data_IF_093361070801
#
_entry.id   IF_093361070801
#
_cell.length_a   1.000
_cell.length_b   1.000
_cell.length_c   1.000
_cell.angle_alpha   90.00
_cell.angle_beta   90.00
_cell.angle_gamma   90.00
#
_symmetry.space_group_name_H-M   'P 1'
#
loop_
_entity.id
_entity.type
_entity.pdbx_description
1 polymer ?
#
# COMPACT_ATOMS: atom_id res chain seq x y z
N UNK A 1 -4.56 15.01 -18.93
CA UNK A 1 -4.75 14.49 -17.38
C UNK A 1 -3.92 15.97 -16.81
N UNK A 2 -4.86 16.21 -15.50
CA UNK A 2 -4.48 17.06 -14.75
C UNK A 2 -3.21 17.02 -13.96
N UNK A 3 -1.92 17.92 -14.49
CA UNK A 3 -0.36 18.03 -13.92
C UNK A 3 -0.49 18.53 -12.71
N UNK A 4 -1.61 19.71 -12.55
CA UNK A 4 -1.61 20.14 -11.25
C UNK A 4 -1.91 19.45 -10.09
N UNK A 5 -2.51 18.19 -9.80
CA UNK A 5 -3.03 17.54 -8.75
C UNK A 5 -1.38 16.49 -8.26
N UNK A 6 -0.98 16.60 -9.01
CA UNK A 6 0.47 15.18 -8.65
C UNK A 6 2.10 16.00 -8.34
N UNK A 7 2.19 17.51 -8.03
CA UNK A 7 3.16 18.68 -7.40
C UNK A 7 3.90 18.18 -6.73
N UNK A 8 3.34 17.36 -5.29
CA UNK A 8 3.75 16.88 -4.25
C UNK A 8 5.02 17.22 -3.99
N UNK A 9 5.17 18.84 -3.48
CA UNK A 9 5.99 20.10 -3.45
C UNK A 9 6.31 19.83 -2.23
N UNK A 10 8.21 19.09 -1.60
CA UNK A 10 8.31 18.93 -0.58
C UNK A 10 8.17 19.93 0.85
N UNK A 11 7.45 19.98 1.58
CA UNK A 11 7.19 21.01 2.63
C UNK A 11 5.87 21.47 2.32
N UNK A 12 5.00 20.80 1.29
CA UNK A 12 3.80 21.63 1.18
C UNK A 12 2.89 20.86 1.68
N UNK A 13 1.87 21.40 3.14
CA UNK A 13 0.93 19.92 3.57
C UNK A 13 -0.22 20.28 2.87
N UNK A 14 -0.43 20.70 1.51
CA UNK A 14 -1.84 20.40 0.73
C UNK A 14 -1.48 18.87 0.43
N UNK A 15 -2.87 18.14 0.05
CA UNK A 15 -2.76 16.61 -0.60
C UNK A 15 -1.64 15.90 0.25
N UNK A 16 -1.64 16.06 1.91
CA UNK A 16 -0.60 14.78 2.47
C UNK A 16 -1.64 14.19 3.73
N UNK A 17 -0.53 12.79 4.05
CA UNK A 17 -1.35 12.13 5.06
C UNK A 17 -0.04 11.67 5.45
N UNK A 18 -0.37 10.86 6.61
CA UNK A 18 1.01 10.48 7.11
C UNK A 18 0.50 8.51 7.05
N UNK A 19 1.84 7.58 6.57
CA UNK A 19 1.70 6.24 6.88
C UNK A 19 0.42 5.75 7.49
N UNK A 20 0.83 6.32 8.94
CA UNK A 20 0.27 5.53 10.95
C UNK A 20 -1.76 6.01 10.23
N UNK A 21 -1.32 7.50 9.37
CA UNK A 21 -2.97 8.03 9.49
C UNK A 21 -3.81 7.27 8.19
N UNK A 22 -3.24 7.17 7.35
CA UNK A 22 -3.57 6.39 5.75
C UNK A 22 -4.06 5.15 6.22
N UNK A 23 -2.72 4.45 6.97
CA UNK A 23 -3.32 3.03 7.24
C UNK A 23 -4.31 2.63 8.42
N UNK A 24 -4.62 3.38 9.24
CA UNK A 24 -5.89 3.28 10.26
C UNK A 24 -7.24 3.44 9.25
N UNK A 25 -7.45 4.53 8.60
CA UNK A 25 -8.62 4.90 7.45
C UNK A 25 -8.41 3.68 6.81
N UNK A 26 -7.14 3.34 5.93
CA UNK A 26 -7.63 1.84 4.79
C UNK A 26 -8.33 0.96 6.07
N UNK A 27 -7.66 0.64 7.29
CA UNK A 27 -7.96 -0.61 8.33
C UNK A 27 -9.50 -0.34 8.41
N UNK A 28 -10.19 1.01 8.63
CA UNK A 28 -11.58 1.43 9.34
C UNK A 28 -12.69 1.13 7.89
N UNK A 29 -12.03 0.94 6.64
CA UNK A 29 -12.48 1.00 5.13
C UNK A 29 -12.73 -0.22 5.04
N UNK A 30 -11.75 -1.09 4.89
CA UNK A 30 -11.69 -2.55 4.31
C UNK A 30 -12.02 -3.36 5.40
N UNK A 31 -11.56 -3.45 6.41
CA UNK A 31 -11.55 -4.30 7.34
C UNK A 31 -12.80 -3.73 8.58
N UNK A 32 -12.81 -2.49 8.71
CA UNK A 32 -13.53 -2.46 10.07
C UNK A 32 -14.64 -2.21 9.59
N UNK A 33 -15.98 -1.71 10.57
CA UNK A 33 -17.56 -1.19 10.34
C UNK A 33 -17.56 -0.04 10.26
N UNK A 34 -16.51 1.16 8.90
CA UNK A 34 -16.76 2.07 8.42
C UNK A 34 -17.64 2.23 7.51
N UNK A 35 -18.15 1.05 6.77
CA UNK A 35 -18.93 0.78 5.69
C UNK A 35 -19.30 -0.53 6.22
N UNK A 36 -20.79 -0.54 5.62
CA UNK A 36 -21.95 -1.85 4.87
C UNK A 36 -21.09 -2.63 4.63
N UNK A 37 -21.54 -4.24 5.15
CA UNK A 37 -20.96 -4.98 4.06
C UNK A 37 -20.64 -5.38 2.96
N UNK A 38 -21.63 -5.15 2.30
CA UNK A 38 -21.64 -5.19 0.66
C UNK A 38 -20.59 -3.84 0.03
N UNK A 39 -20.62 -2.24 0.75
CA UNK A 39 -19.98 -1.98 0.68
C UNK A 39 -18.28 -1.79 0.33
N UNK A 40 -17.91 -2.88 2.07
CA UNK A 40 -16.83 -3.10 2.30
C UNK A 40 -16.10 -4.08 1.34
N UNK A 41 -17.21 -5.21 0.63
CA UNK A 41 -16.99 -6.11 0.02
C UNK A 41 -16.12 -5.54 -1.38
N UNK A 42 -16.98 -4.73 -1.84
CA UNK A 42 -16.85 -3.84 -3.38
C UNK A 42 -15.56 -2.99 -3.28
N UNK A 43 -15.11 -2.34 -2.01
CA UNK A 43 -14.12 -1.85 -1.90
C UNK A 43 -13.16 -2.91 -2.01
N UNK A 44 -12.78 -3.61 -1.58
CA UNK A 44 -12.13 -4.61 -1.58
C UNK A 44 -11.86 -5.44 -3.06
N UNK A 45 -13.22 -5.62 -3.28
CA UNK A 45 -12.74 -6.24 -5.00
C UNK A 45 -12.09 -5.37 -5.89
N UNK A 46 -12.49 -4.13 -5.65
CA UNK A 46 -11.90 -3.43 -6.53
C UNK A 46 -10.73 -2.33 -6.64
N UNK A 47 -9.98 -2.67 -5.28
CA UNK A 47 -8.72 -2.80 -4.58
C UNK A 47 -7.79 -3.93 -5.70
N UNK A 48 -8.87 -5.37 -4.89
CA UNK A 48 -7.67 -6.38 -5.22
C UNK A 48 -7.84 -6.64 -6.79
N UNK A 49 -8.54 -5.87 -7.59
CA UNK A 49 -8.49 -6.01 -8.83
C UNK A 49 -7.72 -4.70 -9.66
N UNK A 50 -7.34 -3.93 -8.90
CA UNK A 50 -6.06 -3.15 -9.14
C UNK A 50 -4.95 -3.56 -10.59
N UNK A 51 -5.06 -2.79 -11.48
CA UNK A 51 -3.97 -3.13 -12.56
C UNK A 51 -2.47 -1.88 -12.71
N UNK A 52 -2.38 -1.11 -11.98
CA UNK A 52 -1.25 -0.28 -11.51
C UNK A 52 -0.26 -1.01 -10.28
N UNK A 53 -0.28 -1.82 -9.64
CA UNK A 53 -0.04 -2.11 -8.27
C UNK A 53 1.39 -3.40 -8.58
N UNK A 54 1.16 -3.90 -10.01
CA UNK A 54 1.98 -5.28 -9.98
C UNK A 54 3.35 -5.27 -9.81
N UNK A 55 3.76 -4.04 -9.75
CA UNK A 55 5.75 -3.74 -9.98
C UNK A 55 5.83 -3.24 -8.22
N UNK A 56 4.61 -2.99 -7.24
CA UNK A 56 5.21 -2.39 -6.00
C UNK A 56 4.84 -3.39 -4.55
N UNK A 57 4.50 -3.26 -3.84
CA UNK A 57 3.67 -4.16 -2.27
C UNK A 57 3.44 -6.00 -3.42
N UNK A 58 2.70 -5.89 -4.31
CA UNK A 58 2.40 -6.91 -5.13
C UNK A 58 3.59 -8.27 -5.39
N UNK A 59 5.28 -7.15 -5.76
CA UNK A 59 6.19 -7.44 -5.74
C UNK A 59 6.88 -7.88 -4.94
N UNK A 60 6.61 -7.27 -3.73
CA UNK A 60 7.16 -7.46 -2.55
C UNK A 60 6.67 -8.92 -1.26
N UNK A 61 5.68 -9.01 -2.02
CA UNK A 61 4.95 -10.44 -1.25
C UNK A 61 4.97 -11.59 -1.62
N UNK A 62 5.07 -13.04 -0.51
CA UNK A 62 4.52 -14.32 -1.51
C UNK A 62 3.72 -13.99 -2.19
N UNK A 63 3.34 -15.03 -3.70
CA UNK A 63 1.97 -14.80 -4.23
C UNK A 63 1.11 -15.89 -3.71
N UNK A 64 0.67 -16.59 -2.86
CA UNK A 64 0.04 -17.32 -1.96
C UNK A 64 -1.07 -16.23 -1.31
N UNK A 65 -0.17 -14.94 -1.40
CA UNK A 65 -1.00 -13.91 -0.52
C UNK A 65 -1.43 -13.32 -1.10
N UNK A 66 -2.99 -12.82 -1.32
CA UNK A 66 -4.08 -12.14 -1.60
C UNK A 66 -3.75 -10.62 -1.07
N UNK A 67 -3.75 -9.65 -2.33
CA UNK A 67 -3.25 -8.38 -1.91
C UNK A 67 -4.47 -7.69 -2.54
N UNK A 68 -5.19 -6.81 -1.88
CA UNK A 68 -5.82 -5.25 -2.05
C UNK A 68 -4.94 -4.43 -2.21
N UNK A 69 -4.73 -3.64 -3.28
CA UNK A 69 -3.97 -2.64 -2.96
C UNK A 69 -4.41 -1.05 -4.07
N UNK A 70 -3.79 -0.18 -3.49
CA UNK A 70 -4.08 1.09 -4.30
C UNK A 70 -2.33 1.92 -4.23
N UNK A 71 -2.24 2.34 -5.50
CA UNK A 71 -1.36 3.10 -5.83
C UNK A 71 -1.31 4.85 -6.25
N UNK A 72 -0.47 5.43 -5.86
CA UNK A 72 -0.34 6.46 -6.19
C UNK A 72 0.94 7.32 -6.92
N UNK A 73 1.21 8.31 -7.75
CA UNK A 73 2.11 8.60 -7.89
C UNK A 73 2.52 9.97 -8.70
N UNK A 74 3.09 10.56 -8.55
CA UNK A 74 3.17 12.18 -8.47
C UNK A 74 4.62 12.22 -8.69
N UNK A 75 5.23 13.82 -8.93
CA UNK A 75 6.40 14.49 -8.73
C UNK A 75 7.36 14.20 -7.80
N UNK A 76 8.47 14.53 -7.99
CA UNK A 76 9.45 14.19 -7.12
C UNK A 76 9.61 12.75 -6.93
N UNK A 77 9.94 12.15 -8.30
CA UNK A 77 9.50 10.50 -8.17
C UNK A 77 8.95 10.08 -6.94
N UNK A 78 7.40 10.56 -6.22
CA UNK A 78 6.56 10.23 -5.33
C UNK A 78 5.96 9.04 -5.83
N UNK A 79 6.32 8.07 -5.09
CA UNK A 79 5.48 6.52 -5.74
C UNK A 79 5.08 5.88 -4.06
N UNK A 80 3.64 5.64 -4.21
CA UNK A 80 2.76 5.42 -3.34
C UNK A 80 2.30 3.71 -3.30
N UNK A 81 2.21 3.11 -2.19
CA UNK A 81 0.99 1.72 -2.18
C UNK A 81 0.72 1.52 -0.82
N UNK A 82 -0.68 1.62 -1.08
CA UNK A 82 -1.29 1.53 0.33
C UNK A 82 -2.09 -0.25 -0.28
N UNK A 83 -2.07 -0.99 0.87
CA UNK A 83 -2.66 -2.61 0.84
C UNK A 83 -3.56 -2.96 2.28
N UNK A 84 -4.36 -4.03 2.18
CA UNK A 84 -4.59 -4.65 2.73
C UNK A 84 -4.13 -6.03 2.10
N UNK A 85 -3.27 -7.02 3.08
CA UNK A 85 -2.85 -8.19 2.64
C UNK A 85 -3.28 -9.27 3.52
N UNK A 86 -3.68 -10.62 3.26
CA UNK A 86 -3.68 -12.10 3.62
C UNK A 86 -2.87 -12.71 3.24
N UNK A 87 -1.90 -12.71 4.36
CA UNK A 87 -0.96 -14.00 4.34
C UNK A 87 -2.33 -15.31 4.57
N UNK A 88 -1.39 -16.84 4.43
CA UNK A 88 -2.08 -17.93 4.99
C UNK A 88 -2.25 -18.02 6.54
N UNK A 89 -3.10 -18.43 6.91
CA UNK A 89 -3.76 -18.70 8.00
C UNK A 89 -3.11 -17.83 8.80
N UNK A 90 -3.43 -16.40 8.74
CA UNK A 90 -3.36 -15.32 9.64
C UNK A 90 -3.89 -13.95 9.62
N UNK A 91 -3.77 -13.09 10.67
CA UNK A 91 -4.79 -11.91 10.14
C UNK A 91 -4.79 -11.03 9.18
N UNK A 92 -5.32 -10.34 8.78
CA UNK A 92 -4.98 -9.94 7.76
C UNK A 92 -3.89 -8.56 8.44
N UNK A 93 -3.10 -8.10 7.11
CA UNK A 93 -2.34 -7.28 7.62
C UNK A 93 -2.34 -5.59 6.86
N UNK A 94 -2.58 -4.28 6.86
CA UNK A 94 -2.24 -3.68 6.93
C UNK A 94 -1.32 -2.66 6.80
N UNK A 95 -0.52 -2.36 5.27
CA UNK A 95 0.81 -1.60 4.84
C UNK A 95 0.15 -0.65 3.71
N UNK A 96 1.17 0.14 4.13
CA UNK A 96 1.41 1.81 4.36
C UNK A 96 2.82 2.21 3.35
N UNK A 97 2.99 2.10 2.53
CA UNK A 97 4.48 2.86 2.08
C UNK A 97 4.03 3.57 0.91
N UNK A 98 4.72 5.45 1.71
CA UNK A 98 4.95 6.50 0.91
C UNK A 98 6.55 6.26 0.32
N UNK A 99 7.15 7.05 -0.63
CA UNK A 99 8.38 7.34 -1.26
C UNK A 99 8.32 8.62 -1.70
N UNK A 100 9.15 9.61 -1.57
CA UNK A 100 9.18 10.69 -2.38
C UNK A 100 11.25 11.10 -2.31
N UNK A 101 11.64 11.70 -3.19
CA UNK A 101 13.12 12.45 -3.24
C UNK A 101 12.69 13.70 -3.29
N UNK A 102 14.45 14.21 -3.72
CA UNK A 102 14.40 16.11 -3.75
C UNK A 102 14.48 16.53 -5.10
N UNK A 103 14.78 15.99 -6.03
CA UNK A 103 14.26 16.45 -7.53
C UNK A 103 13.55 16.37 -8.27
N UNK A 104 12.55 17.11 -8.19
CA UNK A 104 11.25 17.23 -9.26
C UNK A 104 11.44 16.36 -10.20
N UNK A 105 12.01 16.17 -10.96
CA UNK A 105 12.11 15.21 -12.16
C UNK A 105 12.54 13.58 -12.27
N UNK A 106 12.85 13.68 -10.81
CA UNK A 106 13.02 12.50 -10.13
C UNK A 106 12.00 11.37 -10.86
N UNK A 107 12.84 9.74 -11.00
CA UNK A 107 12.11 8.95 -11.57
C UNK A 107 11.07 8.34 -10.28
N UNK A 108 10.25 7.64 -10.50
CA UNK A 108 9.20 6.65 -9.29
C UNK A 108 10.44 5.49 -9.10
N UNK A 109 10.02 4.99 -7.93
CA UNK A 109 10.97 4.12 -7.63
C UNK A 109 9.81 2.79 -6.94
N UNK A 110 9.13 2.06 -7.72
CA UNK A 110 8.72 0.81 -8.01
C UNK A 110 9.18 -0.56 -7.03
N UNK A 111 10.84 -0.58 -7.18
CA UNK A 111 11.41 -1.57 -6.47
C UNK A 111 11.78 -0.86 -5.14
N UNK A 112 11.87 0.11 -4.71
CA UNK A 112 11.65 0.47 -3.18
C UNK A 112 10.70 0.13 -2.54
N UNK A 113 9.40 0.35 -3.31
CA UNK A 113 8.34 -0.19 -2.52
C UNK A 113 8.24 -1.35 -2.08
N UNK A 114 8.44 -2.26 -3.63
CA UNK A 114 8.69 -3.70 -3.53
C UNK A 114 9.66 -4.40 -2.68
N UNK A 115 10.64 -3.67 -2.27
CA UNK A 115 12.04 -4.23 -1.32
C UNK A 115 11.22 -3.64 0.55
N UNK A 116 10.75 -2.83 0.13
CA UNK A 116 9.75 -2.13 1.53
C UNK A 116 8.33 -3.23 2.22
N UNK A 117 8.23 -3.38 1.02
CA UNK A 117 6.89 -4.90 1.12
C UNK A 117 7.80 -6.02 1.69
N UNK A 118 8.48 -6.28 1.21
CA UNK A 118 9.17 -7.97 1.02
C UNK A 118 10.10 -7.94 2.44
N UNK A 119 10.58 -7.31 3.27
CA UNK A 119 10.83 -7.18 4.01
C UNK A 119 9.68 -7.43 5.38
N UNK A 120 8.66 -6.48 5.43
CA UNK A 120 7.45 -6.52 6.08
C UNK A 120 6.91 -8.22 6.10
N UNK A 121 6.95 -8.50 4.43
CA UNK A 121 6.64 -10.15 4.43
C UNK A 121 7.27 -10.90 4.92
N UNK A 122 8.40 -10.75 5.30
CA UNK A 122 9.67 -11.63 5.52
C UNK A 122 9.67 -11.71 7.64
N UNK A 123 9.22 -10.79 7.65
CA UNK A 123 8.61 -10.46 9.46
C UNK A 123 6.97 -10.96 9.66
N UNK A 124 6.72 -11.04 8.83
CA UNK A 124 5.38 -11.72 9.18
C UNK A 124 4.78 -12.87 8.14
N UNK A 125 5.69 -13.36 7.38
CA UNK A 125 5.49 -14.79 6.58
C UNK A 125 6.20 -16.35 7.14
N UNK A 126 7.01 -15.74 8.67
CA UNK A 126 7.50 -17.00 8.97
C UNK A 126 6.92 -17.20 9.64
N UNK A 127 6.09 -18.81 9.84
CA UNK A 127 5.65 -19.51 11.03
C UNK A 127 5.95 -19.64 12.24
N UNK A 128 5.48 -19.00 13.06
CA UNK A 128 5.79 -19.44 14.69
C UNK A 128 6.31 -20.70 14.62
N UNK A 129 7.52 -21.25 14.82
CA UNK A 129 7.99 -22.70 15.28
C UNK A 129 7.76 -22.27 16.84
N UNK A 130 6.29 -22.62 17.23
CA UNK A 130 6.28 -22.81 18.62
C UNK A 130 7.18 -24.39 18.60
N UNK A 131 8.44 -24.07 19.22
CA UNK A 131 9.39 -25.65 19.59
C UNK A 131 8.87 -25.82 21.27
N UNK A 132 8.69 -27.24 21.23
CA UNK A 132 7.92 -27.62 22.89
C UNK A 132 8.57 -27.01 24.07
#
# INVERSE_FOLDING_TARGET
>A
METELNTAIPGDPRDTTTPAAMALTLQRLALGNALGIAQRDQLQTWMRANTTGDKRIRAGVPRDWQVADKTGTGDYGTSNDIAVLWPPARPPIVLVIYFTQREQDAKARDDVLASAARIVAEKFGQARVTGE
#
